data_IF_602747960324
#
_entry.id   IF_602747960324
#
_cell.length_a   1.000
_cell.length_b   1.000
_cell.length_c   1.000
_cell.angle_alpha   90.00
_cell.angle_beta   90.00
_cell.angle_gamma   90.00
#
_symmetry.space_group_name_H-M   'P 1'
#
loop_
_entity.id
_entity.type
_entity.pdbx_description
1 polymer ?
#
# COMPACT_ATOMS: atom_id res chain seq x y z
N UNK A 1 16.26 22.32 -74.80
CA UNK A 1 15.17 21.92 -73.70
C UNK A 1 15.26 21.04 -72.83
N UNK A 2 15.88 19.73 -73.45
CA UNK A 2 16.16 18.65 -72.32
C UNK A 2 16.86 19.17 -71.29
N UNK A 3 17.79 19.87 -71.52
CA UNK A 3 19.02 20.05 -69.99
C UNK A 3 17.92 20.73 -68.51
N UNK A 4 17.13 21.62 -69.17
CA UNK A 4 16.57 22.14 -67.85
C UNK A 4 15.44 21.15 -67.16
N UNK A 5 14.82 20.20 -67.86
CA UNK A 5 14.07 19.09 -67.66
C UNK A 5 14.95 18.07 -66.81
N UNK A 6 16.06 17.57 -67.11
CA UNK A 6 17.47 16.94 -66.31
C UNK A 6 17.55 17.65 -64.84
N UNK A 7 17.67 18.92 -64.80
CA UNK A 7 17.78 19.49 -63.99
C UNK A 7 16.75 19.77 -62.87
N UNK A 8 15.79 20.17 -63.54
CA UNK A 8 14.04 19.76 -62.47
C UNK A 8 14.20 18.37 -61.65
N UNK A 9 14.63 17.30 -62.30
CA UNK A 9 14.18 16.36 -61.95
C UNK A 9 15.29 16.04 -60.91
N UNK A 10 16.49 16.33 -60.87
CA UNK A 10 17.91 16.37 -59.73
C UNK A 10 17.17 17.22 -58.81
N UNK A 11 16.87 18.12 -59.17
CA UNK A 11 16.59 19.20 -57.88
C UNK A 11 14.82 18.41 -56.92
N UNK A 12 14.50 17.82 -57.48
CA UNK A 12 13.07 16.98 -56.52
C UNK A 12 14.25 15.56 -56.20
N UNK A 13 14.81 14.87 -56.73
CA UNK A 13 15.25 13.61 -56.01
C UNK A 13 16.36 14.25 -54.84
N UNK A 14 16.42 15.06 -55.09
CA UNK A 14 17.63 16.16 -53.88
C UNK A 14 17.02 16.51 -52.23
N UNK A 15 15.66 17.22 -53.31
CA UNK A 15 14.10 17.42 -51.98
C UNK A 15 13.94 16.37 -51.44
N UNK A 16 13.95 15.17 -52.04
CA UNK A 16 13.15 14.01 -51.43
C UNK A 16 14.14 13.15 -50.75
N UNK A 17 15.63 13.08 -50.70
CA UNK A 17 16.55 12.60 -50.22
C UNK A 17 17.06 13.60 -48.74
N UNK A 18 16.63 14.61 -48.81
CA UNK A 18 17.23 15.71 -47.77
C UNK A 18 15.93 15.30 -46.85
N UNK A 19 14.88 15.63 -47.74
CA UNK A 19 13.14 15.41 -46.20
C UNK A 19 13.32 13.76 -46.29
N UNK A 20 13.78 12.79 -46.69
CA UNK A 20 14.03 11.14 -45.54
C UNK A 20 15.20 11.50 -44.50
N UNK A 21 16.17 11.72 -44.81
CA UNK A 21 17.63 12.23 -44.01
C UNK A 21 17.14 13.42 -42.63
N UNK A 22 16.13 14.45 -42.93
CA UNK A 22 16.11 15.29 -41.64
C UNK A 22 14.49 14.53 -41.13
N UNK A 23 13.89 13.62 -41.73
CA UNK A 23 13.43 12.68 -41.19
C UNK A 23 13.52 11.88 -40.27
N UNK A 24 14.45 11.02 -40.74
CA UNK A 24 15.23 10.15 -39.61
C UNK A 24 15.92 10.54 -38.57
N UNK A 25 16.51 11.69 -39.31
CA UNK A 25 17.53 12.36 -37.75
C UNK A 25 16.54 12.88 -36.34
N UNK A 26 15.09 13.31 -37.33
CA UNK A 26 14.09 14.19 -35.95
C UNK A 26 13.75 12.87 -35.36
N UNK A 27 13.60 11.31 -36.18
CA UNK A 27 13.30 10.11 -35.23
C UNK A 27 14.26 9.89 -34.49
N UNK A 28 15.25 9.87 -34.71
CA UNK A 28 16.78 9.40 -34.06
C UNK A 28 16.94 10.11 -33.06
N UNK A 29 16.98 11.70 -33.21
CA UNK A 29 16.60 12.96 -31.83
C UNK A 29 15.88 12.17 -30.51
N UNK A 30 14.63 12.11 -31.31
CA UNK A 30 13.20 11.97 -29.90
C UNK A 30 13.66 10.65 -29.15
N UNK A 31 14.34 9.70 -30.15
CA UNK A 31 14.43 8.08 -29.59
C UNK A 31 15.27 8.47 -28.31
N UNK A 32 16.76 9.11 -28.79
CA UNK A 32 17.42 9.69 -28.07
C UNK A 32 17.35 10.25 -27.00
N UNK A 33 16.83 11.04 -26.91
CA UNK A 33 15.78 11.94 -25.86
C UNK A 33 15.05 11.10 -24.86
N UNK A 34 13.80 10.49 -25.36
CA UNK A 34 13.52 9.15 -24.62
C UNK A 34 14.56 7.92 -23.59
N UNK A 35 16.09 7.84 -24.42
CA UNK A 35 16.37 6.72 -23.92
C UNK A 35 17.03 7.38 -22.21
N UNK A 36 17.23 9.08 -22.95
CA UNK A 36 17.98 9.61 -22.06
C UNK A 36 17.32 9.73 -20.54
N UNK A 37 15.78 9.98 -21.39
CA UNK A 37 14.94 10.39 -20.11
C UNK A 37 14.63 9.46 -19.00
N UNK A 38 14.23 7.74 -19.74
CA UNK A 38 14.53 6.76 -19.41
C UNK A 38 15.75 6.32 -17.97
N UNK A 39 17.03 6.29 -18.50
CA UNK A 39 18.31 6.71 -17.71
C UNK A 39 18.11 7.20 -16.62
N UNK A 40 17.89 8.72 -16.97
CA UNK A 40 17.76 9.35 -15.80
C UNK A 40 16.79 9.23 -14.34
N UNK A 41 15.40 8.63 -15.07
CA UNK A 41 14.48 7.77 -14.35
C UNK A 41 14.67 6.79 -13.71
N UNK A 42 15.69 5.71 -14.11
CA UNK A 42 16.38 4.59 -13.55
C UNK A 42 17.07 4.98 -12.75
N UNK A 43 18.25 5.89 -12.98
CA UNK A 43 19.13 6.26 -11.67
C UNK A 43 18.98 6.78 -10.61
N UNK A 44 17.07 7.49 -11.09
CA UNK A 44 16.57 8.03 -9.58
C UNK A 44 15.75 7.19 -8.94
N UNK A 45 14.91 6.15 -9.75
CA UNK A 45 14.40 4.92 -9.15
C UNK A 45 15.65 4.05 -8.52
N UNK A 46 16.84 3.69 -9.08
CA UNK A 46 18.13 3.07 -8.27
C UNK A 46 18.59 3.65 -7.25
N UNK A 47 18.22 5.50 -7.39
CA UNK A 47 19.15 5.65 -5.42
C UNK A 47 19.13 5.01 -4.36
N UNK A 48 19.95 5.03 -3.57
CA UNK A 48 19.59 4.26 -2.54
C UNK A 48 18.71 4.75 -1.37
N UNK A 49 18.32 6.19 -1.05
CA UNK A 49 17.31 6.76 -0.83
C UNK A 49 16.05 6.66 -1.17
N UNK A 50 15.52 6.20 -2.33
CA UNK A 50 14.16 6.03 -3.20
C UNK A 50 14.20 4.61 -3.13
N UNK A 51 14.67 3.77 -2.58
CA UNK A 51 14.75 2.74 -2.25
C UNK A 51 13.66 2.68 -0.77
N UNK A 52 12.49 1.59 -0.98
CA UNK A 52 11.46 1.73 -0.28
C UNK A 52 11.16 1.87 1.13
N UNK A 53 12.42 1.23 1.94
CA UNK A 53 13.24 1.73 2.91
C UNK A 53 13.37 2.48 3.82
N UNK A 54 14.38 2.78 2.68
CA UNK A 54 14.87 4.29 3.03
C UNK A 54 14.09 5.33 2.63
N UNK A 55 13.04 5.05 1.82
CA UNK A 55 11.91 6.24 1.51
C UNK A 55 10.97 6.60 2.23
N UNK A 56 10.73 5.54 3.09
CA UNK A 56 9.72 5.42 4.33
C UNK A 56 10.03 5.88 5.61
N UNK A 57 11.54 5.55 5.85
CA UNK A 57 12.44 6.88 6.98
C UNK A 57 12.34 7.65 6.64
N UNK A 58 12.95 8.35 5.69
CA UNK A 58 12.88 10.08 5.06
C UNK A 58 11.81 10.05 5.31
N UNK A 59 10.68 10.15 4.59
CA UNK A 59 9.39 10.67 4.70
C UNK A 59 8.64 10.51 5.79
N UNK A 60 8.47 9.64 7.06
CA UNK A 60 8.65 9.55 8.37
C UNK A 60 9.07 11.01 9.15
N UNK A 61 10.28 11.24 8.79
CA UNK A 61 11.33 12.37 9.90
C UNK A 61 10.82 14.00 9.08
N UNK A 62 10.26 13.70 7.69
CA UNK A 62 9.74 14.93 6.93
C UNK A 62 8.90 15.20 7.54
N UNK A 63 7.72 13.97 7.89
CA UNK A 63 6.66 14.39 8.47
C UNK A 63 7.05 15.03 10.09
N UNK A 64 7.35 14.50 10.82
CA UNK A 64 7.91 15.26 11.96
C UNK A 64 7.89 14.09 13.06
N UNK A 65 8.04 12.93 12.19
CA UNK A 65 8.38 11.51 13.61
C UNK A 65 10.09 11.07 13.31
N UNK A 66 9.87 10.60 14.71
CA UNK A 66 11.34 10.03 14.84
C UNK A 66 10.99 8.42 14.96
N UNK A 67 11.54 8.05 13.67
CA UNK A 67 11.56 6.90 13.46
C UNK A 67 13.14 5.86 13.90
N UNK A 68 13.24 5.04 14.87
CA UNK A 68 13.83 4.14 14.96
C UNK A 68 13.67 2.45 14.47
N UNK A 69 14.66 1.59 14.52
CA UNK A 69 14.83 0.42 13.95
C UNK A 69 14.88 -0.51 15.41
N UNK A 70 14.32 -1.23 15.42
CA UNK A 70 14.33 -2.63 16.40
C UNK A 70 15.05 -3.72 16.16
N UNK A 71 15.49 -4.66 16.73
CA UNK A 71 15.78 -5.87 16.36
C UNK A 71 15.20 -6.24 15.84
N UNK A 72 13.96 -6.75 15.50
CA UNK A 72 13.31 -7.26 14.43
C UNK A 72 13.35 -6.85 13.23
N UNK A 73 14.13 -5.55 13.05
CA UNK A 73 14.14 -4.46 11.75
C UNK A 73 13.20 -3.97 11.12
N UNK A 74 12.04 -4.11 12.16
CA UNK A 74 10.97 -2.70 11.85
C UNK A 74 11.17 -1.64 11.98
N UNK A 75 10.70 -0.91 11.72
CA UNK A 75 10.40 0.70 12.27
C UNK A 75 9.96 1.10 12.84
N UNK A 76 10.02 1.45 13.80
CA UNK A 76 9.45 2.20 15.10
C UNK A 76 9.21 3.29 15.20
N UNK A 77 7.81 4.01 15.52
CA UNK A 77 7.84 5.64 15.54
C UNK A 77 6.36 5.76 16.10
N UNK A 78 6.14 7.23 17.04
CA UNK A 78 5.03 7.63 17.00
C UNK A 78 4.38 8.48 15.93
N UNK A 79 3.14 8.34 16.04
CA UNK A 79 2.80 9.36 15.08
C UNK A 79 1.12 9.84 16.03
N UNK A 80 1.16 11.27 16.00
CA UNK A 80 -0.28 11.45 16.84
C UNK A 80 -0.51 10.68 18.52
N UNK A 81 0.69 10.90 19.28
CA UNK A 81 0.83 9.35 20.10
C UNK A 81 0.24 8.41 20.54
N UNK A 82 0.38 7.89 19.23
CA UNK A 82 0.10 6.13 19.23
C UNK A 82 1.78 5.51 18.31
N UNK A 83 1.68 4.55 18.83
CA UNK A 83 2.78 3.67 18.38
C UNK A 83 2.57 2.94 17.12
N UNK A 84 3.58 3.08 16.29
CA UNK A 84 3.19 2.23 14.79
C UNK A 84 4.65 1.34 14.58
N UNK A 85 4.24 0.35 13.80
CA UNK A 85 5.53 -0.05 13.67
C UNK A 85 5.39 -0.31 11.81
N UNK A 86 6.74 -0.17 10.70
CA UNK A 86 6.79 -0.36 9.48
C UNK A 86 7.29 -1.83 9.46
N UNK A 87 6.85 -3.00 8.76
CA UNK A 87 7.72 -3.39 7.98
C UNK A 87 8.25 -3.15 6.83
N UNK A 88 9.44 -2.95 6.08
CA UNK A 88 9.38 -2.52 4.72
C UNK A 88 11.32 -3.09 4.40
N UNK A 89 11.16 -3.60 3.39
CA UNK A 89 12.03 -4.19 2.42
C UNK A 89 13.14 -3.23 1.25
N UNK A 90 13.83 -3.39 0.91
CA UNK A 90 14.46 -2.43 -0.25
C UNK A 90 14.17 -3.40 -1.14
N UNK A 91 13.83 -4.79 -1.79
CA UNK A 91 13.47 -5.14 -2.45
C UNK A 91 12.45 -5.41 -3.37
N UNK A 92 11.14 -4.66 -2.76
CA UNK A 92 9.78 -4.86 -2.55
C UNK A 92 9.05 -3.28 -2.72
N UNK A 93 8.31 -2.92 -3.45
CA UNK A 93 7.36 -1.63 -3.54
C UNK A 93 6.48 -1.46 -2.01
N UNK A 94 6.61 -2.65 -1.34
CA UNK A 94 5.51 -2.38 -0.50
C UNK A 94 5.63 -2.26 0.81
N UNK A 95 4.87 -1.91 1.55
CA UNK A 95 5.25 -1.79 2.84
C UNK A 95 3.80 -2.59 4.23
N UNK A 96 4.39 -2.52 5.19
CA UNK A 96 3.21 -2.98 6.08
C UNK A 96 3.34 -2.54 7.36
N UNK A 97 2.49 -1.51 7.45
CA UNK A 97 2.09 -0.85 8.64
C UNK A 97 1.31 -1.01 9.67
N UNK A 98 1.61 -1.29 11.03
CA UNK A 98 0.79 -1.85 12.17
C UNK A 98 0.91 -1.42 13.42
N UNK A 99 -0.35 -1.25 13.69
CA UNK A 99 -0.46 -0.35 15.39
C UNK A 99 -1.33 -1.60 16.12
N UNK A 100 -1.72 -1.34 17.23
CA UNK A 100 -2.24 -1.98 18.44
C UNK A 100 -3.44 -1.45 18.85
N UNK A 101 -4.98 -1.64 18.82
CA UNK A 101 -6.23 -0.72 19.63
C UNK A 101 -6.68 -1.38 20.44
N UNK A 102 -5.69 -2.45 21.58
CA UNK A 102 -5.83 -2.50 22.43
C UNK A 102 -6.11 -4.17 23.18
N UNK A 103 -6.27 -4.25 24.55
CA UNK A 103 -6.69 -5.32 24.67
C UNK A 103 -8.05 -5.40 25.67
N UNK A 104 -8.82 -6.61 26.10
CA UNK A 104 -9.72 -6.96 26.79
C UNK A 104 -9.23 -8.05 27.40
N UNK A 105 -9.92 -8.75 28.55
CA UNK A 105 -10.03 -9.49 29.15
C UNK A 105 -11.09 -10.76 28.30
N UNK A 106 -10.71 -11.91 28.19
CA UNK A 106 -11.63 -13.13 28.05
C UNK A 106 -12.61 -13.33 28.54
N UNK A 107 -12.94 -12.66 29.42
CA UNK A 107 -14.10 -12.86 30.77
C UNK A 107 -14.89 -11.59 30.46
N UNK A 108 -14.54 -10.58 29.49
CA UNK A 108 -14.89 -9.61 28.88
C UNK A 108 -16.58 -10.14 28.21
N UNK A 109 -18.04 -9.54 28.97
CA UNK A 109 -18.94 -10.09 27.92
C UNK A 109 -19.32 -9.90 26.94
N UNK A 110 -18.71 -8.57 26.09
CA UNK A 110 -18.42 -7.82 24.74
C UNK A 110 -17.47 -8.69 23.96
N UNK A 111 -16.97 -9.72 24.00
CA UNK A 111 -16.16 -10.39 23.87
C UNK A 111 -16.71 -10.97 21.89
N UNK A 112 -17.55 -11.42 22.22
CA UNK A 112 -18.59 -12.04 21.24
C UNK A 112 -19.12 -11.26 20.20
N UNK A 113 -19.52 -9.91 20.58
CA UNK A 113 -19.73 -8.51 20.36
C UNK A 113 -18.81 -7.83 19.15
N UNK A 114 -17.45 -7.81 19.93
CA UNK A 114 -16.51 -7.19 19.32
C UNK A 114 -15.89 -8.36 18.01
N UNK A 115 -15.79 -9.57 18.20
CA UNK A 115 -15.60 -10.49 16.83
C UNK A 115 -16.53 -10.17 16.42
N UNK A 116 -17.52 -10.15 16.21
CA UNK A 116 -18.41 -9.08 15.12
C UNK A 116 -18.13 -7.98 14.47
N UNK A 117 -18.10 -7.06 15.65
CA UNK A 117 -17.51 -5.48 15.22
C UNK A 117 -16.16 -5.39 14.40
N UNK A 118 -15.52 -6.31 14.72
CA UNK A 118 -14.09 -6.25 13.60
C UNK A 118 -14.83 -7.14 12.26
N UNK A 119 -15.18 -8.01 12.30
CA UNK A 119 -15.55 -8.37 11.12
C UNK A 119 -16.54 -7.64 10.31
N UNK A 120 -17.41 -6.96 10.97
CA UNK A 120 -18.05 -5.71 10.22
C UNK A 120 -17.36 -4.86 9.60
N UNK A 121 -16.32 -4.31 10.50
CA UNK A 121 -15.15 -3.50 10.35
C UNK A 121 -14.49 -3.44 8.71
N UNK A 122 -14.24 -4.83 9.09
CA UNK A 122 -13.03 -5.13 8.02
C UNK A 122 -13.91 -5.07 6.62
N UNK A 123 -15.29 -5.64 6.75
CA UNK A 123 -16.17 -5.76 5.37
C UNK A 123 -16.32 -4.23 4.87
N UNK A 124 -15.79 -2.64 5.49
CA UNK A 124 -16.19 -1.95 4.74
C UNK A 124 -14.43 -1.28 4.87
N UNK A 125 -13.61 -1.40 5.74
CA UNK A 125 -12.43 -0.73 6.48
C UNK A 125 -11.45 -0.75 5.18
N UNK A 126 -10.19 -0.04 5.26
CA UNK A 126 -9.28 -0.30 4.59
C UNK A 126 -8.28 -0.88 5.44
N UNK A 127 -7.86 -0.74 6.53
CA UNK A 127 -7.13 -1.49 7.23
C UNK A 127 -7.58 -2.99 8.03
N UNK A 128 -6.89 -3.98 7.76
CA UNK A 128 -7.59 -5.11 7.77
C UNK A 128 -7.44 -5.30 10.05
N UNK A 129 -8.17 -5.66 10.68
CA UNK A 129 -8.51 -5.68 11.78
C UNK A 129 -8.07 -7.75 11.91
N UNK A 130 -7.50 -8.01 12.91
CA UNK A 130 -7.09 -9.29 13.36
C UNK A 130 -6.93 -8.91 15.20
N UNK A 131 -7.33 -10.08 15.73
CA UNK A 131 -7.23 -10.07 17.22
C UNK A 131 -6.55 -11.78 17.60
N UNK A 132 -5.56 -11.78 18.35
CA UNK A 132 -5.03 -12.99 19.33
C UNK A 132 -5.56 -13.22 20.07
N UNK A 133 -5.48 -14.39 20.65
CA UNK A 133 -5.84 -14.34 21.93
C UNK A 133 -4.66 -15.00 22.81
N UNK A 134 -4.36 -14.27 23.95
CA UNK A 134 -3.33 -14.49 24.92
C UNK A 134 -3.98 -15.69 26.11
N UNK A 135 -3.57 -16.54 26.42
CA UNK A 135 -4.43 -17.78 27.65
C UNK A 135 -4.01 -17.65 28.76
N UNK A 136 -2.17 -17.42 28.70
CA UNK A 136 -1.81 -17.65 29.69
C UNK A 136 -2.25 -16.35 30.63
N UNK A 137 -2.57 -14.53 30.11
CA UNK A 137 -2.23 -13.53 30.52
C UNK A 137 -4.10 -13.64 30.18
N UNK A 138 -5.12 -13.93 29.99
CA UNK A 138 -6.75 -14.37 29.68
C UNK A 138 -6.94 -12.79 28.96
N UNK A 139 -6.34 -12.64 27.87
CA UNK A 139 -6.39 -11.56 26.90
C UNK A 139 -6.47 -12.10 25.64
N UNK A 140 -7.68 -10.81 25.13
CA UNK A 140 -7.62 -10.94 23.72
C UNK A 140 -7.43 -9.67 22.93
N UNK A 141 -6.46 -9.45 22.14
CA UNK A 141 -5.44 -7.83 21.60
C UNK A 141 -6.23 -7.86 19.77
N UNK A 142 -6.69 -6.77 19.96
CA UNK A 142 -6.98 -6.30 18.59
C UNK A 142 -5.86 -5.88 18.13
N UNK A 143 -4.83 -6.63 17.02
CA UNK A 143 -4.26 -5.74 15.80
C UNK A 143 -4.79 -4.75 15.24
N UNK A 144 -4.23 -3.91 14.01
CA UNK A 144 -4.32 -3.52 12.68
C UNK A 144 -3.03 -3.58 11.97
N UNK A 145 -3.36 -4.17 10.64
CA UNK A 145 -2.40 -3.71 9.92
C UNK A 145 -2.97 -3.37 8.46
N UNK A 146 -1.96 -2.42 7.49
CA UNK A 146 -2.13 -1.89 6.29
C UNK A 146 -1.39 -2.06 5.34
N UNK A 147 -1.84 -3.28 3.93
CA UNK A 147 -0.26 -3.15 3.10
C UNK A 147 -0.74 -2.33 2.05
N UNK A 148 0.00 -1.58 2.13
CA UNK A 148 0.34 -0.81 0.62
C UNK A 148 1.68 -0.17 -0.05
N UNK A 149 1.25 -0.07 -1.36
CA UNK A 149 2.87 0.08 -2.53
C UNK A 149 3.81 1.29 -1.48
N UNK A 150 4.61 1.70 -1.60
CA UNK A 150 5.58 2.84 -1.15
C UNK A 150 6.67 3.43 -2.00
N UNK A 151 6.19 3.80 -3.06
CA UNK A 151 7.76 4.02 -4.17
C UNK A 151 7.47 5.55 -4.40
N UNK A 152 8.64 6.26 -4.74
CA UNK A 152 9.18 7.43 -4.85
C UNK A 152 8.18 8.19 -5.72
N UNK A 153 7.75 7.80 -6.57
CA UNK A 153 7.08 8.12 -7.69
C UNK A 153 5.43 8.66 -6.94
N UNK A 154 4.92 8.34 -6.31
CA UNK A 154 4.05 8.48 -5.45
C UNK A 154 3.85 10.31 -4.90
N UNK A 155 2.41 10.56 -5.78
CA UNK A 155 3.09 12.38 -5.53
C UNK A 155 2.53 12.84 -4.27
N UNK A 156 2.87 13.82 -3.56
CA UNK A 156 3.02 14.33 -2.24
C UNK A 156 3.10 13.15 -1.52
N UNK A 157 3.95 12.36 -1.72
CA UNK A 157 4.47 10.86 -0.68
C UNK A 157 4.05 11.64 1.10
N UNK A 158 4.62 12.25 1.25
CA UNK A 158 3.80 13.06 2.86
C UNK A 158 2.86 13.08 3.27
N UNK A 159 1.63 13.66 2.32
CA UNK A 159 0.30 13.50 2.57
C UNK A 159 -0.27 12.10 1.96
N UNK A 160 0.26 11.16 1.34
CA UNK A 160 0.26 9.80 1.28
C UNK A 160 0.14 8.90 2.31
N UNK A 161 1.41 8.98 3.61
CA UNK A 161 1.62 8.33 4.49
C UNK A 161 0.88 9.00 5.33
N UNK A 162 0.96 10.20 5.43
CA UNK A 162 -0.01 10.62 6.57
C UNK A 162 -1.76 9.99 6.90
N UNK A 163 -2.03 10.03 5.18
CA UNK A 163 -3.82 9.74 5.06
C UNK A 163 -3.57 8.53 5.65
N UNK A 164 -2.57 7.75 4.80
CA UNK A 164 -2.64 5.91 5.76
C UNK A 164 -2.32 5.78 6.81
N UNK A 165 -1.39 6.59 7.54
CA UNK A 165 -1.90 6.73 9.17
C UNK A 165 -3.29 7.54 9.49
N UNK A 166 -3.96 7.95 9.26
CA UNK A 166 -5.12 8.46 9.61
C UNK A 166 -5.96 7.69 9.45
N UNK A 167 -5.85 6.73 8.52
CA UNK A 167 -6.66 5.60 8.40
C UNK A 167 -6.84 4.60 9.15
N UNK A 168 -5.65 4.49 10.05
CA UNK A 168 -6.26 3.61 11.36
C UNK A 168 -6.83 4.57 12.28
N UNK A 169 -6.77 5.43 12.57
CA UNK A 169 -7.50 6.26 13.80
C UNK A 169 -9.17 6.49 13.38
N UNK A 170 -9.18 6.32 11.50
CA UNK A 170 -11.01 6.34 10.97
C UNK A 170 -11.21 5.15 11.48
N UNK A 171 -10.32 3.77 11.02
CA UNK A 171 -10.47 2.21 11.45
C UNK A 171 -11.07 2.15 13.08
N UNK A 172 -10.06 3.04 13.78
CA UNK A 172 -10.42 2.79 15.54
C UNK A 172 -11.92 3.12 15.73
N UNK A 173 -11.84 4.35 15.28
CA UNK A 173 -13.16 4.85 15.54
C UNK A 173 -14.51 4.54 15.07
N UNK A 174 -14.22 3.61 13.71
CA UNK A 174 -15.59 2.92 13.17
C UNK A 174 -15.77 1.78 13.57
N UNK A 175 -14.45 0.92 14.38
CA UNK A 175 -14.61 -0.10 15.21
C UNK A 175 -15.38 0.05 16.88
N UNK A 176 -15.50 1.08 17.22
CA UNK A 176 -15.73 1.32 18.48
C UNK A 176 -17.49 1.87 18.11
N UNK A 177 -17.58 2.89 17.47
CA UNK A 177 -19.41 2.94 16.78
C UNK A 177 -19.66 1.42 16.38
N UNK A 178 -19.30 0.43 15.53
CA UNK A 178 -19.51 -0.87 15.39
C UNK A 178 -19.86 -1.60 16.82
N UNK A 179 -19.07 -1.27 17.73
CA UNK A 179 -19.35 -2.46 18.63
C UNK A 179 -20.11 -1.95 19.68
N UNK A 180 -20.64 -0.30 19.86
CA UNK A 180 -21.63 0.40 19.98
C UNK A 180 -22.90 0.09 19.86
N UNK A 181 -22.81 0.26 18.50
CA UNK A 181 -23.86 -0.14 17.81
C UNK A 181 -24.98 -1.57 17.73
N UNK A 182 -24.11 -2.61 18.20
CA UNK A 182 -23.96 -3.96 18.35
C UNK A 182 -24.73 -4.12 19.83
N UNK A 183 -24.15 -3.16 20.89
CA UNK A 183 -24.35 -3.74 21.98
C UNK A 183 -25.88 -3.08 22.32
N UNK A 184 -26.24 -1.52 21.46
CA UNK A 184 -27.65 -1.70 21.69
C UNK A 184 -29.07 -2.09 20.88
N UNK A 185 -28.20 -2.87 20.04
CA UNK A 185 -29.21 -3.99 19.24
C UNK A 185 -28.97 -5.26 18.91
N UNK A 186 -28.96 -5.90 19.67
CA UNK A 186 -28.83 -7.65 20.05
C UNK A 186 -29.13 -8.09 19.05
N UNK A 187 -30.15 -8.05 18.61
CA UNK A 187 -31.25 -8.99 17.49
C UNK A 187 -30.56 -8.91 15.93
N UNK A 188 -29.73 -8.29 15.74
CA UNK A 188 -29.18 -8.84 14.34
C UNK A 188 -27.99 -9.75 14.49
N UNK A 189 -27.62 -10.40 16.05
CA UNK A 189 -27.00 -11.23 15.89
C UNK A 189 -27.36 -12.71 15.82
N UNK A 190 -28.89 -12.70 16.12
CA UNK A 190 -29.77 -13.78 15.30
C UNK A 190 -30.13 -14.21 14.05
N UNK A 191 -29.86 -13.70 12.92
CA UNK A 191 -30.14 -13.12 11.87
C UNK A 191 -28.85 -14.27 10.71
N UNK A 192 -28.01 -14.17 11.08
CA UNK A 192 -26.61 -14.67 11.10
C UNK A 192 -26.33 -15.89 11.24
N UNK A 193 -26.93 -16.74 11.10
CA UNK A 193 -26.12 -18.23 11.77
C UNK A 193 -24.77 -18.48 10.71
N UNK A 194 -23.70 -18.57 11.15
CA UNK A 194 -22.32 -18.99 10.41
C UNK A 194 -23.26 -19.96 9.27
N UNK A 195 -23.17 -20.12 8.30
CA UNK A 195 -23.06 -21.49 7.50
C UNK A 195 -22.15 -22.02 8.02
N UNK A 196 -22.55 -23.31 7.96
CA UNK A 196 -21.05 -24.11 8.52
C UNK A 196 -20.91 -24.96 7.38
N UNK A 197 -19.88 -24.58 6.08
CA UNK A 197 -20.00 -25.62 5.30
C UNK A 197 -19.10 -26.79 5.93
N UNK A 198 -19.97 -27.74 5.77
CA UNK A 198 -19.62 -29.20 5.99
C UNK A 198 -18.49 -29.70 4.38
N UNK A 199 -17.42 -29.54 4.43
CA UNK A 199 -16.50 -29.95 3.63
C UNK A 199 -15.13 -29.98 3.62
N UNK A 200 -14.32 -29.66 4.77
CA UNK A 200 -13.23 -30.17 5.21
C UNK A 200 -12.76 -31.05 6.26
N UNK A 201 -13.36 -31.80 6.56
CA UNK A 201 -13.93 -32.27 8.42
C UNK A 201 -13.63 -34.27 7.49
N UNK A 202 -12.87 -34.46 6.21
CA UNK A 202 -13.29 -36.15 5.87
C UNK A 202 -12.30 -36.77 7.34
N UNK A 203 -13.16 -36.76 8.32
CA UNK A 203 -12.98 -38.29 9.45
C UNK A 203 -14.11 -39.02 8.75
N UNK A 204 -13.13 -40.36 8.01
CA UNK A 204 -13.98 -41.59 7.60
C UNK A 204 -13.96 -41.88 8.90
N UNK A 205 -15.94 -41.77 8.62
CA UNK A 205 -16.27 -42.42 9.72
C UNK A 205 -16.42 -44.27 9.02
N UNK A 206 -16.01 -44.96 10.37
CA UNK A 206 -15.98 -46.43 10.40
C UNK A 206 -15.00 -47.22 10.01
N UNK A 207 -13.72 -48.35 10.43
CA UNK A 207 -14.06 -49.03 11.00
C UNK A 207 -13.33 -49.46 12.58
#
# INVERSE_FOLDING_TARGET
MEGWIVLGLILIVIAYLFGRIGFAVEEDKERSEYAKTNETIDKAINAEDNKTRNLVISTLKEIGCQPEVDDDNDICFKYQNKDFFINADNQTAFIVIWSNFGSLSLNDPDINILKDAINQTNMDGRVTLAYFINNEENTITVYCKHYLPFVHEIPSIQEYLRSNLDNFFWTHQYLVDKLNSLKENPTMQSSRERIIVKGFNTKRDNE
#
